data_IF_359918924704
#
_entry.id   IF_359918924704
#
_cell.length_a   1.000
_cell.length_b   1.000
_cell.length_c   1.000
_cell.angle_alpha   90.00
_cell.angle_beta   90.00
_cell.angle_gamma   90.00
#
_symmetry.space_group_name_H-M   'P 1'
#
loop_
_entity.id
_entity.type
_entity.pdbx_description
1 polymer ?
#
# COMPACT_ATOMS: atom_id res chain seq x y z
N UNK A 1 11.25 3.00 1.75
CA UNK A 1 9.88 3.17 2.31
C UNK A 1 8.87 3.24 1.18
N UNK A 2 7.65 3.68 1.51
CA UNK A 2 6.58 3.80 0.52
C UNK A 2 5.91 5.18 0.60
N UNK A 3 5.26 5.57 -0.49
CA UNK A 3 4.57 6.86 -0.56
C UNK A 3 3.12 6.65 -0.97
N UNK A 4 2.93 5.92 -2.07
CA UNK A 4 1.60 5.64 -2.56
C UNK A 4 0.95 4.57 -1.67
N UNK A 5 -0.34 4.35 -1.86
CA UNK A 5 -1.05 3.33 -1.07
C UNK A 5 -0.93 1.98 -1.75
N UNK A 6 -0.52 0.97 -0.99
CA UNK A 6 -0.36 -0.38 -1.51
C UNK A 6 -1.69 -0.93 -2.02
N UNK A 7 -1.75 -1.57 -3.20
CA UNK A 7 -3.03 -2.15 -3.72
C UNK A 7 -3.61 -3.09 -2.68
N UNK A 8 -4.92 -2.96 -2.42
CA UNK A 8 -5.58 -3.80 -1.42
C UNK A 8 -4.78 -3.85 -0.12
N UNK A 9 -5.04 -2.88 0.78
CA UNK A 9 -4.33 -2.80 2.06
C UNK A 9 -4.67 -3.99 2.98
N UNK A 10 -5.61 -4.84 2.55
CA UNK A 10 -6.04 -5.99 3.34
C UNK A 10 -4.86 -6.93 3.58
N UNK A 11 -4.06 -7.12 2.53
CA UNK A 11 -2.90 -7.99 2.61
C UNK A 11 -1.98 -7.58 3.76
#
# INVERSE_FOLDING_TARGET
GVAFRAPSIHG
#
